data_IF_316942790124
#
_entry.id   IF_316942790124
#
_cell.length_a   1.000
_cell.length_b   1.000
_cell.length_c   1.000
_cell.angle_alpha   90.00
_cell.angle_beta   90.00
_cell.angle_gamma   90.00
#
_symmetry.space_group_name_H-M   'P 1'
#
loop_
_entity.id
_entity.type
_entity.pdbx_description
1 polymer ?
#
# COMPACT_ATOMS: atom_id res chain seq x y z
N UNK A 1 -19.11 -6.15 3.51
CA UNK A 1 -18.20 -6.52 2.33
C UNK A 1 -17.13 -6.17 2.26
N UNK A 2 -16.72 -6.73 1.63
CA UNK A 2 -14.37 -6.88 2.21
C UNK A 2 -14.05 -6.44 0.36
N UNK A 3 -13.29 -5.80 0.30
CA UNK A 3 -12.57 -5.27 -0.72
C UNK A 3 -11.46 -4.87 -0.17
N UNK A 4 -10.46 -5.75 -1.88
CA UNK A 4 -9.43 -5.62 -1.84
C UNK A 4 -9.16 -4.73 -2.91
N UNK A 5 -7.80 -3.73 -2.43
CA UNK A 5 -7.10 -2.77 -2.97
C UNK A 5 -5.52 -2.88 -3.15
N UNK A 6 -5.55 -3.13 -4.91
CA UNK A 6 -4.38 -3.84 -5.37
C UNK A 6 -3.44 -1.97 -5.33
N UNK A 7 -2.06 -2.11 -4.88
CA UNK A 7 -1.06 -1.05 -5.23
C UNK A 7 -0.01 -1.65 -6.24
N UNK A 8 0.22 -0.87 -7.00
CA UNK A 8 0.73 -1.36 -8.18
C UNK A 8 1.86 -0.45 -8.74
N UNK A 9 1.79 1.05 -8.48
CA UNK A 9 3.11 2.01 -9.18
C UNK A 9 3.88 2.55 -8.12
N UNK A 10 3.98 2.52 -7.02
CA UNK A 10 4.70 2.96 -5.56
C UNK A 10 5.33 4.04 -6.14
N UNK A 11 6.81 3.96 -7.04
CA UNK A 11 7.74 5.06 -7.07
C UNK A 11 7.01 6.12 -8.22
N UNK A 12 6.60 5.49 -8.97
CA UNK A 12 6.44 6.58 -10.73
C UNK A 12 5.03 7.44 -10.38
N UNK A 13 4.23 7.17 -9.79
CA UNK A 13 2.88 8.33 -9.27
C UNK A 13 2.60 7.51 -7.82
N UNK A 14 3.44 8.59 -6.71
CA UNK A 14 2.72 8.49 -5.74
C UNK A 14 1.65 9.45 -5.31
N UNK A 15 0.94 9.77 -6.13
CA UNK A 15 -0.41 10.74 -5.94
C UNK A 15 -2.00 9.99 -5.83
N UNK A 16 -1.25 8.67 -6.93
CA UNK A 16 -2.32 7.62 -7.48
C UNK A 16 -2.50 6.72 -5.96
N UNK A 17 -1.33 6.63 -5.75
CA UNK A 17 -1.77 6.04 -4.06
C UNK A 17 -2.11 6.37 -3.28
N UNK A 18 -1.78 7.61 -2.43
CA UNK A 18 -2.52 8.51 -2.08
C UNK A 18 -4.13 8.54 -2.02
N UNK A 19 -4.62 8.92 -3.20
CA UNK A 19 -5.88 8.61 -3.04
C UNK A 19 -6.11 7.12 -2.72
N UNK A 20 -5.83 5.71 -3.51
CA UNK A 20 -5.94 4.36 -2.49
C UNK A 20 -6.02 4.23 -1.12
N UNK A 21 -4.62 5.11 -0.66
CA UNK A 21 -4.81 5.30 1.03
C UNK A 21 -5.50 5.94 1.79
N UNK A 22 -6.46 7.03 1.24
CA UNK A 22 -7.24 7.98 1.69
C UNK A 22 -8.46 7.04 1.46
N UNK A 23 -9.11 6.74 0.30
CA UNK A 23 -10.09 5.95 0.27
C UNK A 23 -10.56 4.98 1.22
N UNK A 24 -9.18 3.80 1.39
CA UNK A 24 -9.17 2.97 2.67
C UNK A 24 -9.72 3.08 3.55
N UNK A 25 -8.97 4.16 4.29
CA UNK A 25 -9.22 4.61 5.43
C UNK A 25 -10.26 5.15 5.90
N UNK A 26 -11.25 5.82 5.00
CA UNK A 26 -12.33 6.38 4.73
C UNK A 26 -13.73 5.47 4.79
N UNK A 27 -13.13 4.56 3.77
CA UNK A 27 -13.82 3.35 4.13
C UNK A 27 -14.32 2.52 5.70
N UNK A 28 -13.03 2.49 6.04
CA UNK A 28 -13.13 1.50 7.32
C UNK A 28 -13.75 2.62 8.10
N UNK A 29 -13.27 3.97 8.31
CA UNK A 29 -13.92 4.69 9.17
C UNK A 29 -15.36 5.07 9.21
N UNK A 30 -15.88 5.41 7.65
CA UNK A 30 -17.21 5.40 8.11
C UNK A 30 -18.13 4.67 7.31
N UNK A 31 -17.92 3.25 6.47
CA UNK A 31 -18.39 2.50 6.15
C UNK A 31 -18.49 0.86 6.85
N UNK A 32 -18.15 0.96 7.67
CA UNK A 32 -17.96 -0.83 8.41
C UNK A 32 -17.24 -1.59 7.32
N UNK A 33 -16.40 -1.51 6.05
CA UNK A 33 -15.99 -2.06 5.19
C UNK A 33 -15.24 -2.54 5.84
N UNK A 34 -14.53 -3.92 5.40
CA UNK A 34 -13.54 -4.66 5.46
C UNK A 34 -12.35 -4.64 4.40
N UNK A 35 -11.15 -3.77 4.26
CA UNK A 35 -10.19 -3.34 3.72
C UNK A 35 -9.25 -4.35 3.88
N UNK A 36 -7.86 -5.07 2.70
CA UNK A 36 -6.90 -5.62 2.89
C UNK A 36 -6.43 -4.58 1.61
N UNK A 37 -5.23 -4.14 1.81
CA UNK A 37 -4.81 -3.18 0.92
C UNK A 37 -3.16 -4.32 0.24
N UNK A 38 -3.17 -4.87 -1.08
CA UNK A 38 -1.87 -5.78 -1.67
C UNK A 38 -0.83 -4.66 -2.37
N UNK A 39 0.07 -4.54 -2.01
CA UNK A 39 1.04 -4.10 -2.65
C UNK A 39 2.12 -5.02 -3.45
N UNK A 40 1.82 -5.00 -5.00
CA UNK A 40 2.85 -5.37 -6.08
C UNK A 40 3.67 -4.89 -6.50
N UNK A 41 4.45 -5.33 -7.62
CA UNK A 41 5.63 -5.24 -8.70
C UNK A 41 6.69 -4.11 -7.86
N UNK A 42 6.14 -2.55 -8.80
CA UNK A 42 7.39 -1.81 -8.24
C UNK A 42 6.45 -0.87 -7.19
N UNK A 43 5.32 -1.78 -6.61
CA UNK A 43 4.79 -0.77 -4.71
C UNK A 43 5.10 -1.36 -4.12
N UNK A 44 5.84 -2.57 -4.22
CA UNK A 44 6.67 -2.93 -3.01
C UNK A 44 8.59 -3.10 -2.95
N UNK A 45 8.56 -2.48 -4.71
CA UNK A 45 10.44 -1.74 -3.91
C UNK A 45 10.00 -0.14 -3.48
N UNK A 46 8.64 0.34 -3.48
CA UNK A 46 8.54 1.62 -2.97
C UNK A 46 8.46 1.64 -1.63
N UNK A 47 8.28 0.28 -0.50
CA UNK A 47 8.62 -0.14 0.06
C UNK A 47 9.91 -0.11 0.92
N UNK A 48 10.87 0.04 0.30
CA UNK A 48 12.24 0.10 0.58
C UNK A 48 12.89 1.04 0.71
N UNK A 49 13.72 0.71 2.08
CA UNK A 49 14.07 2.19 2.89
C UNK A 49 15.11 3.03 2.42
N UNK A 50 15.48 2.56 1.29
CA UNK A 50 16.43 3.34 0.37
C UNK A 50 15.54 4.57 -0.79
N UNK A 51 14.70 4.70 -0.81
CA UNK A 51 14.06 5.56 -1.01
C UNK A 51 13.84 6.79 -0.79
N UNK A 52 13.82 7.86 -2.02
CA UNK A 52 13.80 9.24 -1.75
C UNK A 52 12.07 9.89 -1.02
N UNK A 53 10.73 9.41 -1.63
CA UNK A 53 9.63 9.24 -1.06
C UNK A 53 9.18 8.72 0.27
N UNK A 54 10.39 7.85 0.37
CA UNK A 54 10.16 6.58 1.93
C UNK A 54 9.14 7.01 2.64
N UNK A 55 9.71 8.76 3.26
CA UNK A 55 8.99 9.19 4.37
C UNK A 55 6.90 9.32 4.41
N UNK A 56 6.78 9.85 2.98
CA UNK A 56 5.15 10.35 2.71
C UNK A 56 4.80 9.10 2.42
N UNK A 57 5.01 7.55 2.02
CA UNK A 57 4.96 6.35 1.92
C UNK A 57 4.79 5.71 3.48
N UNK A 58 5.47 5.98 4.27
CA UNK A 58 5.43 5.27 5.60
C UNK A 58 4.41 6.45 6.01
N UNK A 59 4.32 6.91 6.39
CA UNK A 59 3.17 7.70 6.82
C UNK A 59 1.50 7.63 6.36
N UNK A 60 1.43 7.17 5.45
CA UNK A 60 0.28 6.58 5.14
C UNK A 60 0.16 5.13 5.49
N UNK A 61 0.84 4.52 5.15
CA UNK A 61 0.92 2.92 6.03
C UNK A 61 0.71 2.95 7.34
N UNK A 62 1.53 4.11 8.04
CA UNK A 62 1.55 3.90 9.86
C UNK A 62 0.11 4.55 10.05
N UNK A 63 -0.54 5.42 9.41
CA UNK A 63 -2.15 5.55 9.02
C UNK A 63 -2.92 4.57 8.58
N UNK A 64 -2.71 3.84 7.79
CA UNK A 64 -3.94 2.32 7.48
C UNK A 64 -3.55 1.38 8.31
N UNK A 65 -2.33 1.32 8.94
CA UNK A 65 -1.95 0.45 10.02
C UNK A 65 -2.82 0.66 11.42
N UNK A 66 -3.11 2.14 11.85
CA UNK A 66 -3.40 2.66 12.92
C UNK A 66 -5.40 2.13 12.75
N UNK A 67 -5.38 2.23 11.39
CA UNK A 67 -7.25 1.89 11.39
C UNK A 67 -7.64 0.07 10.93
N UNK A 68 -6.35 -0.53 11.51
CA UNK A 68 -6.37 -1.72 11.42
C UNK A 68 -6.75 -2.58 9.97
N UNK A 69 -6.70 -1.89 8.90
CA UNK A 69 -6.16 -2.15 7.54
C UNK A 69 -5.33 -3.18 7.37
N UNK A 70 -5.59 -4.60 7.00
CA UNK A 70 -4.45 -5.39 6.55
C UNK A 70 -3.46 -4.86 5.38
N UNK A 71 -2.20 -4.61 5.32
CA UNK A 71 -1.43 -4.94 4.21
C UNK A 71 -0.46 -5.82 4.41
N UNK A 72 -0.55 -6.14 2.97
CA UNK A 72 -0.19 -7.66 2.21
C UNK A 72 1.04 -7.06 1.24
N UNK A 73 2.06 -7.82 1.35
CA UNK A 73 2.69 -7.87 0.40
C UNK A 73 3.57 -8.67 -0.53
N UNK A 74 2.99 -9.03 -2.01
CA UNK A 74 3.80 -9.67 -2.75
C UNK A 74 5.04 -9.98 -2.65
N UNK A 75 5.62 -10.63 -2.32
CA UNK A 75 7.24 -11.45 -2.60
C UNK A 75 7.47 -11.87 -3.36
N UNK A 76 7.30 -11.51 -4.58
CA UNK A 76 7.99 -12.31 -5.76
C UNK A 76 9.48 -12.33 -5.39
N UNK A 77 9.64 -13.85 -4.90
CA UNK A 77 11.11 -14.26 -4.80
C UNK A 77 11.68 -14.24 -6.42
N UNK A 78 13.10 -12.70 -6.37
CA UNK A 78 13.11 -12.80 -7.79
C UNK A 78 14.37 -14.20 -7.78
N UNK A 79 14.00 -15.00 -8.03
CA UNK A 79 14.81 -16.16 -8.64
C UNK A 79 15.70 -15.36 -9.72
N UNK A 80 16.28 -14.50 -9.71
CA UNK A 80 17.30 -14.23 -10.39
C UNK A 80 18.02 -15.67 -11.54
N UNK A 81 17.70 -16.18 -11.76
CA UNK A 81 18.81 -17.29 -12.44
C UNK A 81 20.23 -16.01 -12.74
N UNK A 82 21.16 -16.66 -12.21
CA UNK A 82 22.82 -16.38 -12.71
C UNK A 82 22.79 -16.04 -14.47
#
# INVERSE_FOLDING_TARGET
MKILINILNGKSNIQEEMVAFNFSINRVKNTNEEIEMLFLDQAVQALNRKQANLKQIKEQIDKVKEVRINIKTFSVILKIKD
#
